data_IF_069059636948
#
_entry.id   IF_069059636948
#
_cell.length_a   1.000
_cell.length_b   1.000
_cell.length_c   1.000
_cell.angle_alpha   90.00
_cell.angle_beta   90.00
_cell.angle_gamma   90.00
#
_symmetry.space_group_name_H-M   'P 1'
#
loop_
_entity.id
_entity.type
_entity.pdbx_description
1 polymer ?
#
# COMPACT_ATOMS: atom_id res chain seq x y z
N UNK A 1 11.56 -11.10 -9.10
CA UNK A 1 11.27 -9.80 -8.48
C UNK A 1 10.80 -9.79 -7.26
N UNK A 2 11.50 -8.71 -6.50
CA UNK A 2 11.09 -8.70 -4.62
C UNK A 2 9.88 -7.77 -5.05
N UNK A 3 9.11 -8.19 -3.96
CA UNK A 3 7.89 -7.21 -4.15
C UNK A 3 7.62 -5.71 -4.11
N UNK A 4 9.34 -4.95 -3.31
CA UNK A 4 9.47 -4.14 -2.95
C UNK A 4 9.71 -3.03 -4.05
N UNK A 5 10.02 -3.87 -5.36
CA UNK A 5 10.55 -3.05 -6.41
C UNK A 5 9.45 -2.36 -7.33
N UNK A 6 8.06 -2.67 -6.86
CA UNK A 6 6.82 -2.20 -7.36
C UNK A 6 5.79 -1.43 -5.97
N UNK A 7 5.96 -1.85 -5.11
CA UNK A 7 5.14 -1.54 -3.92
C UNK A 7 6.16 -1.07 -2.89
N UNK A 8 6.83 0.02 -3.97
CA UNK A 8 7.74 1.21 -2.75
C UNK A 8 6.85 2.27 -3.64
N UNK A 9 7.43 3.56 -2.82
CA UNK A 9 7.43 4.59 -3.64
C UNK A 9 7.98 5.06 -4.82
N UNK A 10 9.54 4.25 -4.55
CA UNK A 10 10.59 4.11 -6.12
C UNK A 10 9.34 4.08 -6.76
N UNK A 11 9.13 2.32 -6.85
CA UNK A 11 8.39 1.53 -7.50
C UNK A 11 7.04 1.89 -8.46
N UNK A 12 6.44 3.12 -7.38
CA UNK A 12 5.12 3.93 -8.13
C UNK A 12 5.71 5.11 -8.77
N UNK A 13 6.93 5.59 -8.37
CA UNK A 13 7.34 6.33 -9.50
C UNK A 13 8.27 6.22 -10.74
N UNK A 14 8.52 5.16 -10.31
CA UNK A 14 9.11 4.50 -11.73
C UNK A 14 7.94 3.63 -12.68
N UNK A 15 7.13 3.11 -11.91
CA UNK A 15 5.41 2.66 -13.00
C UNK A 15 5.46 4.12 -13.21
N UNK A 16 4.68 5.03 -12.72
CA UNK A 16 4.60 6.28 -13.04
C UNK A 16 5.16 6.87 -14.74
N UNK A 17 6.97 6.52 -14.47
CA UNK A 17 7.67 7.57 -15.09
C UNK A 17 7.75 6.30 -16.85
N UNK A 18 7.88 4.84 -16.67
CA UNK A 18 7.52 4.06 -17.83
C UNK A 18 6.68 4.01 -18.45
N UNK A 19 4.84 4.58 -17.79
CA UNK A 19 3.87 4.67 -18.75
C UNK A 19 3.61 5.93 -18.97
N UNK A 20 4.52 7.07 -18.76
CA UNK A 20 3.46 8.38 -18.87
C UNK A 20 5.11 9.53 -18.80
N UNK A 21 6.37 9.13 -19.13
CA UNK A 21 7.99 9.67 -19.45
C UNK A 21 8.18 10.77 -18.56
N UNK A 22 6.98 11.09 -17.16
CA UNK A 22 7.20 11.85 -16.16
C UNK A 22 7.82 11.46 -15.41
N UNK A 23 8.75 12.18 -14.53
CA UNK A 23 8.78 11.69 -13.26
C UNK A 23 8.35 12.45 -12.05
N UNK A 24 7.77 11.84 -11.20
CA UNK A 24 6.93 12.77 -9.91
C UNK A 24 7.35 11.88 -9.08
N UNK A 25 7.09 12.40 -7.82
CA UNK A 25 7.24 11.14 -6.23
C UNK A 25 5.91 11.13 -6.26
N UNK A 26 6.06 9.97 -5.44
CA UNK A 26 4.99 9.03 -5.64
C UNK A 26 3.70 10.07 -4.37
N UNK A 27 4.22 10.80 -3.51
CA UNK A 27 3.15 11.54 -3.05
C UNK A 27 2.51 12.95 -4.03
N UNK A 28 3.47 13.39 -4.99
CA UNK A 28 2.84 14.07 -5.70
C UNK A 28 2.25 13.37 -6.98
N UNK A 29 2.36 12.09 -7.29
CA UNK A 29 1.15 11.28 -7.67
C UNK A 29 -0.36 10.88 -6.89
N UNK A 30 0.13 10.59 -5.93
CA UNK A 30 -1.13 10.58 -4.92
C UNK A 30 -1.85 11.65 -5.02
N UNK A 31 -1.14 12.75 -4.63
CA UNK A 31 -2.57 13.76 -4.82
C UNK A 31 -2.85 14.57 -5.88
N UNK A 32 -2.26 13.99 -6.97
CA UNK A 32 -2.63 15.11 -8.31
C UNK A 32 -4.20 14.01 -8.80
N UNK A 33 -4.48 15.41 -9.55
CA UNK A 33 -5.94 14.74 -9.83
C UNK A 33 -5.86 15.11 -11.55
N UNK A 34 -4.56 14.37 -11.94
CA UNK A 34 -4.30 14.64 -13.08
C UNK A 34 -4.74 12.95 -13.99
N UNK A 35 -5.41 12.24 -15.23
CA UNK A 35 -5.46 11.27 -15.45
C UNK A 35 -4.17 10.41 -15.46
N UNK A 36 -3.51 11.19 -16.08
CA UNK A 36 -2.02 9.70 -15.82
C UNK A 36 -1.69 9.95 -14.59
N UNK A 37 -1.74 10.46 -13.43
CA UNK A 37 -1.61 9.81 -11.99
C UNK A 37 -2.33 9.54 -11.50
N UNK A 38 -3.56 9.13 -11.72
CA UNK A 38 -4.50 8.10 -11.45
C UNK A 38 -4.66 6.73 -11.82
N UNK A 39 -4.12 6.61 -13.35
CA UNK A 39 -3.69 5.63 -13.53
C UNK A 39 -2.76 5.03 -13.32
N UNK A 40 -1.38 5.32 -12.67
CA UNK A 40 -0.52 4.71 -12.58
C UNK A 40 -1.09 4.55 -11.12
N UNK A 41 -1.70 5.36 -9.84
CA UNK A 41 -2.58 4.60 -8.40
C UNK A 41 -3.08 3.77 -8.82
N UNK A 42 -3.87 3.62 -9.91
CA UNK A 42 -4.80 2.51 -9.73
C UNK A 42 -3.71 1.04 -10.00
N UNK A 43 -3.34 0.86 -10.90
CA UNK A 43 -2.17 0.10 -11.28
C UNK A 43 -1.39 -0.49 -10.09
N UNK A 44 -1.12 0.86 -9.18
CA UNK A 44 -0.30 0.16 -7.98
C UNK A 44 -1.14 -0.32 -7.10
N UNK A 45 -2.59 0.12 -7.10
CA UNK A 45 -3.47 -0.08 -5.61
C UNK A 45 -3.64 -1.70 -6.22
N UNK A 46 -3.87 -1.85 -7.55
CA UNK A 46 -4.27 -3.52 -8.26
C UNK A 46 -2.88 -4.67 -7.47
N UNK A 47 -1.77 -4.18 -8.01
CA UNK A 47 -0.47 -4.70 -7.55
C UNK A 47 -0.43 -5.28 -5.97
N UNK A 48 -1.22 -4.11 -5.43
CA UNK A 48 -0.79 -4.20 -3.52
C UNK A 48 -1.95 -5.04 -3.28
N UNK A 49 -3.06 -5.35 -3.75
CA UNK A 49 -4.41 -6.23 -3.78
C UNK A 49 -3.48 -7.59 -3.64
N UNK A 50 -3.14 -7.79 -5.12
CA UNK A 50 -2.37 -9.31 -5.25
C UNK A 50 -1.89 -9.59 -4.19
N UNK A 51 -0.83 -9.03 -3.80
CA UNK A 51 0.48 -9.11 -2.59
C UNK A 51 -0.23 -9.36 -1.43
N UNK A 52 -1.35 -8.47 -1.09
CA UNK A 52 -2.38 -8.26 0.05
C UNK A 52 -3.33 -9.73 0.33
N UNK A 53 -3.87 -10.37 -0.92
CA UNK A 53 -4.54 -11.46 -1.53
C UNK A 53 -3.87 -12.84 -1.19
N UNK A 54 -2.52 -12.76 -1.27
CA UNK A 54 -1.71 -13.73 -0.99
C UNK A 54 -1.36 -13.78 0.91
N UNK A 55 -1.10 -12.78 1.17
CA UNK A 55 -1.04 -12.64 2.39
C UNK A 55 -2.55 -13.10 3.42
N UNK A 56 -3.68 -12.66 2.83
CA UNK A 56 -5.17 -13.25 3.50
C UNK A 56 -5.29 -14.83 3.60
N UNK A 57 -4.78 -15.61 2.00
CA UNK A 57 -4.96 -16.54 1.91
C UNK A 57 -4.53 -17.51 2.26
N UNK A 58 -2.70 -16.86 2.64
CA UNK A 58 -2.76 -18.08 3.80
C UNK A 58 -2.44 -17.55 5.13
N UNK A 59 -2.56 -16.59 5.64
CA UNK A 59 -2.57 -16.42 6.96
C UNK A 59 -3.90 -15.66 7.67
N UNK A 60 -4.53 -15.45 7.06
CA UNK A 60 -6.55 -15.21 7.20
C UNK A 60 -6.00 -14.30 8.34
N UNK A 61 -5.52 -12.79 8.43
CA UNK A 61 -5.44 -12.05 9.25
C UNK A 61 -6.41 -11.28 9.71
N UNK A 62 -6.84 -11.06 10.91
CA UNK A 62 -7.97 -10.16 11.12
C UNK A 62 -7.50 -8.66 10.35
N UNK A 63 -6.77 -8.04 10.74
CA UNK A 63 -6.20 -6.85 10.13
C UNK A 63 -4.55 -6.87 10.18
N UNK A 64 -4.36 -5.95 8.57
CA UNK A 64 -3.44 -5.78 7.96
C UNK A 64 -3.02 -4.23 8.01
N UNK A 65 -1.73 -4.08 8.55
CA UNK A 65 -1.57 -2.11 9.15
C UNK A 65 -0.29 -1.96 7.84
N UNK A 66 -0.72 -1.20 6.84
CA UNK A 66 0.12 -0.88 6.12
C UNK A 66 1.23 0.94 6.96
N UNK A 67 2.77 -0.06 6.11
CA UNK A 67 3.66 1.08 7.13
C UNK A 67 4.26 1.86 6.04
N UNK A 68 5.30 3.20 6.90
CA UNK A 68 5.95 3.36 5.52
C UNK A 68 5.04 4.65 4.71
N UNK A 69 5.81 5.68 4.07
CA UNK A 69 6.21 6.66 2.94
C UNK A 69 4.51 6.68 2.77
N UNK A 70 4.06 5.08 1.74
CA UNK A 70 2.62 5.30 1.10
C UNK A 70 1.16 4.91 1.87
N UNK A 71 1.69 4.46 2.99
CA UNK A 71 0.87 4.30 4.05
C UNK A 71 -0.21 5.67 4.65
N UNK A 72 0.04 7.11 4.04
CA UNK A 72 -0.43 8.41 3.96
C UNK A 72 -1.11 8.55 2.78
N UNK A 73 -1.40 7.52 1.77
CA UNK A 73 -2.69 7.76 0.52
C UNK A 73 -3.46 6.88 1.20
N UNK A 74 -4.57 7.88 1.50
CA UNK A 74 -6.02 7.62 1.84
C UNK A 74 -6.52 7.32 1.06
N UNK A 75 -6.93 7.11 -0.25
CA UNK A 75 -7.43 6.37 -1.44
C UNK A 75 -7.21 4.77 -1.40
N UNK A 76 -6.26 4.51 -0.74
CA UNK A 76 -5.57 3.08 -0.72
C UNK A 76 -6.41 2.37 -0.11
N UNK A 77 -6.89 3.04 1.16
CA UNK A 77 -8.13 2.19 2.02
C UNK A 77 -8.81 1.72 1.72
N UNK A 78 -9.18 2.87 0.51
CA UNK A 78 -10.89 3.09 0.68
C UNK A 78 -11.50 2.30 -0.78
N UNK A 79 -10.09 1.99 -1.54
CA UNK A 79 -10.44 1.17 -2.90
C UNK A 79 -9.85 -0.10 -2.61
N UNK A 80 -9.02 -0.46 -1.54
CA UNK A 80 -8.67 -2.34 -1.31
C UNK A 80 -9.43 -2.98 -1.31
N UNK A 81 -10.44 -2.82 -0.33
CA UNK A 81 -12.14 -3.86 -0.11
C UNK A 81 -12.37 -4.12 -1.76
N UNK A 82 -12.68 -3.44 -2.56
CA UNK A 82 -13.17 -3.87 -3.83
C UNK A 82 -12.25 -4.88 -4.96
N UNK A 83 -10.67 -4.26 -4.53
CA UNK A 83 -9.73 -4.59 -5.48
C UNK A 83 -9.59 -6.43 -4.42
N UNK A 84 -9.75 -6.61 -3.22
CA UNK A 84 -9.41 -7.91 -2.77
C UNK A 84 -10.08 -8.87 -2.65
N UNK A 85 -11.71 -8.46 -2.43
CA UNK A 85 -12.91 -9.30 -2.26
C UNK A 85 -13.02 -10.22 -3.77
N UNK A 86 -12.82 -9.64 -4.94
CA UNK A 86 -12.72 -10.72 -5.72
C UNK A 86 -11.89 -11.93 -6.14
N UNK A 87 -10.51 -11.81 -5.40
CA UNK A 87 -9.42 -12.28 -5.44
C UNK A 87 -8.95 -13.38 -4.29
N UNK A 88 -9.17 -13.18 -3.39
CA UNK A 88 -9.51 -13.98 -1.92
C UNK A 88 -10.78 -15.11 -1.95
N UNK A 89 -9.90 -15.90 -1.55
CA UNK A 89 -10.41 -17.61 -1.51
C UNK A 89 -11.62 -17.64 -0.15
N UNK A 90 -11.86 -16.14 0.34
CA UNK A 90 -13.33 -16.39 1.31
C UNK A 90 -14.62 -16.02 0.58
N UNK A 91 -15.68 -16.41 0.96
CA UNK A 91 -17.25 -15.93 0.58
C UNK A 91 -17.49 -14.12 1.13
N UNK A 92 -16.34 -13.44 1.78
CA UNK A 92 -16.62 -12.52 2.80
C UNK A 92 -15.12 -11.81 3.00
N UNK A 93 -14.62 -11.07 3.16
CA UNK A 93 -13.55 -9.83 3.15
C UNK A 93 -13.80 -9.68 4.49
N UNK A 94 -13.17 -10.52 5.69
CA UNK A 94 -13.00 -9.89 7.27
C UNK A 94 -12.02 -9.69 7.49
N UNK A 95 -10.89 -9.50 6.46
CA UNK A 95 -9.79 -9.10 7.03
C UNK A 95 -9.72 -7.09 6.58
N UNK A 96 -8.69 -6.15 7.66
CA UNK A 96 -9.67 -4.82 7.75
C UNK A 96 -7.98 -4.57 7.75
N UNK A 97 -7.61 -3.50 6.37
CA UNK A 97 -6.87 -2.96 6.05
C UNK A 97 -6.83 -1.65 6.70
N UNK A 98 -5.52 -1.39 7.77
CA UNK A 98 -5.65 0.11 8.35
C UNK A 98 -4.43 0.79 8.57
N UNK A 99 -4.61 2.03 8.36
CA UNK A 99 -3.73 2.88 8.53
C UNK A 99 -2.17 3.05 9.55
N UNK A 100 -1.33 2.97 10.37
CA UNK A 100 -0.57 2.71 11.16
C UNK A 100 -1.20 3.92 12.06
N UNK A 101 -1.24 3.72 13.81
CA UNK A 101 -2.08 4.42 14.42
C UNK A 101 -0.76 5.67 14.92
N UNK A 102 0.35 5.29 14.79
CA UNK A 102 1.76 6.00 14.64
C UNK A 102 2.30 6.79 13.45
N UNK A 103 1.44 7.10 12.52
CA UNK A 103 1.94 7.31 11.18
C UNK A 103 2.65 6.48 10.70
N UNK A 104 3.88 6.52 9.54
CA UNK A 104 4.64 6.63 8.93
C UNK A 104 5.92 5.84 9.29
N UNK A 105 6.53 6.69 10.36
CA UNK A 105 7.24 6.06 11.50
C UNK A 105 7.15 5.36 12.46
N UNK A 106 5.88 4.52 12.49
CA UNK A 106 5.43 3.61 13.32
C UNK A 106 6.32 2.34 13.31
N UNK A 107 7.22 1.67 12.67
CA UNK A 107 8.44 1.29 12.42
C UNK A 107 9.44 1.95 13.40
N UNK A 108 10.23 2.83 12.81
CA UNK A 108 11.21 3.17 13.76
C UNK A 108 10.39 3.54 15.43
N UNK A 109 9.45 4.13 15.80
CA UNK A 109 9.07 3.87 16.79
C UNK A 109 8.96 2.42 17.72
N UNK A 110 8.60 1.59 16.92
CA UNK A 110 8.50 0.14 17.34
C UNK A 110 9.87 0.00 17.73
N UNK A 111 11.29 0.32 17.01
CA UNK A 111 12.27 -0.26 17.31
C UNK A 111 12.94 0.72 18.22
N UNK A 112 12.49 1.63 18.68
CA UNK A 112 12.75 2.71 19.61
C UNK A 112 12.23 1.77 21.13
N UNK A 113 11.14 1.56 21.22
CA UNK A 113 10.60 0.59 22.06
C UNK A 113 11.29 -0.56 22.71
N UNK A 114 11.44 -1.16 21.88
CA UNK A 114 12.88 -2.50 22.38
C UNK A 114 13.83 -2.22 23.44
N UNK A 115 14.25 -1.03 23.57
CA UNK A 115 15.45 -0.55 24.85
C UNK A 115 14.45 -0.34 25.91
N UNK A 116 14.48 -0.51 27.23
CA UNK A 116 13.75 -0.31 28.61
C UNK A 116 14.42 0.90 28.78
N UNK A 117 13.42 1.77 29.02
CA UNK A 117 13.38 3.17 29.81
C UNK A 117 14.00 3.18 31.10
N UNK A 118 15.10 3.32 31.28
CA UNK A 118 15.55 3.31 32.77
C UNK A 118 14.91 4.82 33.33
#
# INVERSE_FOLDING_TARGET
>A
NCIETFLSGRGLTQTHFELHGTSLRAIEIANSTNAACAVSLNIYSQQLAHCLATIVNVLDPHMIVLGGGLSNIQELYEVMPEYLEPIVFTDRLLTQISPPLFGDASGARGAACLWPLE
#
